data_IF_135836332314
#
_entry.id   IF_135836332314
#
_cell.length_a   1.000
_cell.length_b   1.000
_cell.length_c   1.000
_cell.angle_alpha   90.00
_cell.angle_beta   90.00
_cell.angle_gamma   90.00
#
_symmetry.space_group_name_H-M   'P 1'
#
loop_
_entity.id
_entity.type
_entity.pdbx_description
1 polymer ?
#
# COMPACT_ATOMS: atom_id res chain seq x y z
N UNK A 1 12.96 -31.52 16.91
CA UNK A 1 11.91 -30.04 17.25
C UNK A 1 10.93 -29.83 16.77
N UNK A 2 10.60 -30.25 16.62
CA UNK A 2 8.74 -30.28 15.57
C UNK A 2 7.65 -30.31 16.89
N UNK A 3 7.87 -29.88 17.91
CA UNK A 3 6.21 -29.75 19.06
C UNK A 3 6.31 -28.44 19.42
N UNK A 4 7.79 -27.45 19.59
CA UNK A 4 7.05 -26.19 20.06
C UNK A 4 6.63 -25.09 19.21
N UNK A 5 6.33 -25.11 18.07
CA UNK A 5 5.99 -24.19 16.78
C UNK A 5 4.29 -24.99 16.53
N UNK A 6 3.89 -25.16 17.53
CA UNK A 6 2.77 -25.75 18.04
C UNK A 6 1.77 -24.51 19.04
N UNK A 7 2.94 -24.79 20.12
CA UNK A 7 2.44 -24.16 21.10
C UNK A 7 2.01 -21.93 20.93
N UNK A 8 2.61 -21.51 19.65
CA UNK A 8 2.24 -20.31 19.65
C UNK A 8 0.91 -20.57 18.23
N UNK A 9 0.51 -21.48 18.07
CA UNK A 9 -0.45 -21.35 17.29
C UNK A 9 -2.10 -20.78 18.16
N UNK A 10 -2.69 -19.74 17.97
CA UNK A 10 -3.99 -19.35 18.88
C UNK A 10 -4.63 -20.56 18.63
N UNK A 11 -5.32 -20.79 19.90
CA UNK A 11 -6.19 -22.10 19.73
C UNK A 11 -6.95 -21.49 18.95
N UNK A 12 -8.34 -22.51 18.65
CA UNK A 12 -9.25 -22.18 17.20
C UNK A 12 -10.14 -20.95 17.51
N UNK A 13 -10.39 -21.05 18.82
CA UNK A 13 -11.33 -19.96 19.68
C UNK A 13 -11.11 -18.26 19.53
N UNK A 14 -9.74 -18.33 19.35
CA UNK A 14 -9.15 -16.87 19.70
C UNK A 14 -9.10 -16.79 18.21
N UNK A 15 -9.20 -17.36 17.22
CA UNK A 15 -9.59 -16.65 15.81
C UNK A 15 -10.43 -16.00 15.53
N UNK A 16 -9.91 -15.23 14.98
CA UNK A 16 -11.23 -13.68 14.60
C UNK A 16 -12.13 -14.82 13.99
N UNK A 17 -13.36 -14.41 14.56
CA UNK A 17 -14.79 -14.86 13.74
C UNK A 17 -14.96 -13.93 12.58
N UNK A 18 -14.68 -14.92 10.92
CA UNK A 18 -14.80 -13.79 10.38
C UNK A 18 -16.40 -14.01 9.89
N UNK A 19 -16.89 -12.83 10.82
CA UNK A 19 -18.30 -12.22 10.03
C UNK A 19 -18.27 -12.79 8.73
N UNK A 20 -19.78 -13.75 8.33
CA UNK A 20 -19.96 -13.69 7.17
C UNK A 20 -20.94 -12.83 5.70
N UNK A 21 -20.53 -11.48 6.78
CA UNK A 21 -20.41 -10.36 6.01
C UNK A 21 -19.94 -9.57 4.14
N UNK A 22 -19.47 -10.93 3.90
CA UNK A 22 -18.23 -11.04 2.92
C UNK A 22 -19.01 -12.70 2.16
N UNK A 23 -19.43 -12.11 0.71
CA UNK A 23 -19.61 -14.03 0.13
C UNK A 23 -18.42 -14.81 0.09
N UNK A 24 -18.49 -15.58 1.16
CA UNK A 24 -17.03 -17.00 1.20
C UNK A 24 -16.82 -17.46 -0.23
N UNK A 25 -16.14 -17.73 -0.94
CA UNK A 25 -15.86 -18.34 -1.98
C UNK A 25 -14.97 -19.50 -1.94
N UNK A 26 -16.10 -20.69 -1.35
CA UNK A 26 -15.67 -21.67 -0.91
C UNK A 26 -14.33 -22.83 -2.25
N UNK A 27 -14.87 -22.67 -3.05
CA UNK A 27 -14.46 -23.24 -4.09
C UNK A 27 -13.24 -22.57 -4.72
N UNK A 28 -13.13 -21.34 -4.48
CA UNK A 28 -11.65 -20.36 -4.58
C UNK A 28 -10.94 -21.07 -3.44
N UNK A 29 -11.05 -21.20 -2.36
CA UNK A 29 -10.12 -21.73 -1.22
C UNK A 29 -9.72 -23.15 -1.74
N UNK A 30 -10.59 -24.14 -1.79
CA UNK A 30 -10.09 -24.99 -2.52
C UNK A 30 -9.44 -25.65 -3.36
N UNK A 31 -9.69 -24.58 -4.64
CA UNK A 31 -8.61 -24.62 -5.47
C UNK A 31 -7.15 -23.59 -5.16
N UNK A 32 -7.03 -22.90 -4.25
CA UNK A 32 -6.29 -22.90 -3.61
C UNK A 32 -5.48 -23.07 -2.97
N UNK A 33 -6.30 -23.98 -2.23
CA UNK A 33 -5.38 -24.97 -1.24
C UNK A 33 -5.12 -26.32 -2.21
N UNK A 34 -5.47 -27.06 -2.69
CA UNK A 34 -4.91 -27.65 -3.89
C UNK A 34 -3.86 -27.45 -4.39
N UNK A 35 -3.54 -26.63 -5.49
CA UNK A 35 -2.58 -26.09 -5.82
C UNK A 35 -1.26 -25.70 -4.82
N UNK A 36 -1.28 -25.29 -3.62
CA UNK A 36 -0.53 -25.07 -2.38
C UNK A 36 0.38 -26.70 -2.27
N UNK A 37 -0.48 -27.65 -1.75
CA UNK A 37 -0.23 -28.92 -1.77
C UNK A 37 0.53 -29.32 -3.06
N UNK A 38 0.66 -29.01 -3.63
CA UNK A 38 0.90 -29.97 -4.86
C UNK A 38 2.15 -29.43 -5.69
N UNK A 39 2.09 -27.55 -5.00
CA UNK A 39 3.58 -27.03 -5.42
C UNK A 39 4.32 -27.13 -4.32
N UNK A 40 4.38 -27.36 -3.05
CA UNK A 40 4.68 -27.90 -1.95
C UNK A 40 5.44 -29.47 -1.85
N UNK A 41 4.74 -30.11 -2.61
CA UNK A 41 4.93 -31.87 -2.88
C UNK A 41 5.94 -31.83 -3.94
N UNK A 42 6.33 -31.08 -5.23
CA UNK A 42 6.95 -30.78 -6.29
C UNK A 42 8.27 -30.21 -5.77
N UNK A 43 8.83 -29.13 -4.75
CA UNK A 43 9.58 -28.28 -4.80
C UNK A 43 10.09 -28.30 -3.18
N UNK A 44 9.39 -29.06 -2.39
CA UNK A 44 9.96 -29.50 -0.94
C UNK A 44 9.94 -27.75 -0.16
N UNK A 45 10.78 -27.86 0.72
CA UNK A 45 10.85 -26.85 1.37
C UNK A 45 11.16 -25.52 1.12
N UNK A 46 10.60 -24.48 0.62
CA UNK A 46 11.01 -22.83 0.43
C UNK A 46 11.15 -21.87 0.80
N UNK A 47 11.93 -20.77 0.50
CA UNK A 47 11.94 -19.52 1.41
C UNK A 47 10.66 -18.57 1.01
N UNK A 48 10.18 -17.78 1.96
CA UNK A 48 8.87 -17.05 1.85
C UNK A 48 9.48 -15.76 0.95
N UNK A 49 10.59 -15.63 0.21
CA UNK A 49 10.17 -14.89 -0.83
C UNK A 49 9.86 -15.63 -2.07
N UNK A 50 9.82 -17.45 -1.89
CA UNK A 50 10.02 -17.71 -3.65
C UNK A 50 8.31 -18.22 -3.26
N UNK A 51 7.51 -18.66 -2.06
CA UNK A 51 6.44 -18.65 -2.15
C UNK A 51 5.46 -16.93 -2.51
N UNK A 52 6.20 -16.11 -2.24
CA UNK A 52 5.61 -15.18 -2.42
C UNK A 52 5.23 -14.87 -4.33
N UNK A 53 6.62 -15.15 -5.00
CA UNK A 53 7.22 -15.43 -6.15
C UNK A 53 5.80 -16.01 -6.74
N UNK A 54 5.66 -17.44 -6.52
CA UNK A 54 4.61 -18.15 -7.27
C UNK A 54 3.39 -17.80 -6.79
N UNK A 55 2.70 -17.33 -6.14
CA UNK A 55 1.77 -16.93 -5.06
C UNK A 55 0.91 -15.45 -6.38
N UNK A 56 2.26 -14.99 -6.41
CA UNK A 56 2.15 -13.54 -7.60
C UNK A 56 2.24 -14.28 -9.10
N UNK A 57 2.66 -15.00 -9.54
CA UNK A 57 2.56 -15.73 -10.91
C UNK A 57 1.66 -16.20 -10.80
N UNK A 58 0.86 -17.33 -10.05
CA UNK A 58 -0.46 -17.68 -10.31
C UNK A 58 -1.74 -17.02 -9.94
N UNK A 59 -1.88 -16.09 -9.72
CA UNK A 59 -3.20 -15.11 -9.17
C UNK A 59 -2.90 -13.47 -9.66
N UNK A 60 -1.82 -13.06 -10.17
CA UNK A 60 -1.69 -12.17 -10.33
C UNK A 60 -1.77 -12.15 -12.19
N UNK A 61 -2.65 -12.48 -12.23
CA UNK A 61 -2.98 -12.45 -13.94
C UNK A 61 -2.41 -10.73 -14.42
N UNK A 62 -2.01 -10.75 -16.30
CA UNK A 62 -2.03 -9.67 -17.01
C UNK A 62 -3.20 -8.40 -16.34
N UNK A 63 -4.57 -9.14 -16.54
CA UNK A 63 -5.92 -7.88 -16.28
C UNK A 63 -5.77 -7.49 -15.44
N UNK A 64 -4.94 -8.41 -14.24
CA UNK A 64 -4.92 -7.33 -12.71
C UNK A 64 -3.77 -6.33 -12.69
N UNK A 65 -2.62 -6.32 -13.71
CA UNK A 65 -2.03 -5.53 -13.38
C UNK A 65 -2.07 -4.66 -14.19
N UNK A 66 -2.69 -4.74 -15.43
CA UNK A 66 -3.22 -3.76 -16.28
C UNK A 66 -4.35 -2.62 -15.55
N UNK A 67 -5.57 -3.32 -14.74
CA UNK A 67 -6.05 -3.36 -13.78
C UNK A 67 -5.76 -1.94 -13.08
N UNK A 68 -4.43 -2.38 -12.01
CA UNK A 68 -3.91 -1.85 -11.12
C UNK A 68 -2.93 -0.73 -11.86
N UNK A 69 -2.15 -1.00 -12.85
CA UNK A 69 -1.81 -0.04 -14.08
C UNK A 69 -2.81 1.74 -13.91
N UNK A 70 -3.73 0.78 -14.61
CA UNK A 70 -4.46 2.06 -15.37
C UNK A 70 -5.19 2.89 -13.90
N UNK A 71 -5.98 1.76 -12.72
CA UNK A 71 -6.69 2.74 -11.43
C UNK A 71 -4.84 3.97 -10.83
N UNK A 72 -3.53 3.35 -11.32
CA UNK A 72 -2.38 4.06 -10.76
C UNK A 72 -2.56 5.64 -11.58
N UNK A 73 -2.55 5.32 -13.05
CA UNK A 73 -1.91 6.23 -13.84
C UNK A 73 -3.26 7.46 -13.85
N UNK A 74 -4.83 6.79 -13.76
CA UNK A 74 -5.82 7.83 -13.36
C UNK A 74 -6.03 8.57 -12.47
N UNK A 75 -5.59 7.68 -11.03
CA UNK A 75 -5.56 8.28 -10.09
C UNK A 75 -4.85 9.49 -9.53
N UNK A 76 -5.14 10.53 -10.31
CA UNK A 76 -4.63 12.04 -9.84
C UNK A 76 -4.72 12.47 -8.41
N UNK A 77 -4.14 13.58 -7.90
CA UNK A 77 -4.29 13.64 -6.69
C UNK A 77 -5.24 14.92 -7.14
N UNK A 78 -6.10 15.16 -6.07
CA UNK A 78 -7.17 15.71 -5.75
C UNK A 78 -6.99 16.98 -4.78
N UNK A 79 -6.52 18.50 -4.40
CA UNK A 79 -6.10 19.33 -3.45
C UNK A 79 -7.41 19.42 -2.51
N UNK A 80 -8.85 19.75 -3.49
CA UNK A 80 -9.77 19.71 -3.02
C UNK A 80 -10.81 18.72 -2.22
N UNK A 81 -10.31 17.22 -2.83
CA UNK A 81 -11.57 16.35 -2.19
C UNK A 81 -10.68 15.22 -1.85
N UNK A 82 -9.22 15.41 -2.11
CA UNK A 82 -8.08 13.89 -1.38
C UNK A 82 -7.32 14.35 -0.10
N UNK A 83 -7.28 13.14 0.79
CA UNK A 83 -6.25 13.60 1.87
C UNK A 83 -5.04 13.00 1.68
N UNK A 84 -3.79 13.95 1.68
CA UNK A 84 -2.38 13.88 1.13
C UNK A 84 -1.97 12.14 1.90
N UNK A 85 -2.34 11.81 3.08
CA UNK A 85 -1.62 10.75 3.79
C UNK A 85 -1.89 9.46 3.24
N UNK A 86 -2.99 9.40 3.55
CA UNK A 86 -3.95 8.07 2.16
C UNK A 86 -3.96 7.92 1.38
N UNK A 87 -4.20 9.49 0.09
CA UNK A 87 -3.37 9.20 -1.07
C UNK A 87 -2.39 8.33 -1.18
N UNK A 88 -1.32 9.15 -0.29
CA UNK A 88 0.09 9.21 -0.85
C UNK A 88 -0.01 7.59 -0.42
N UNK A 89 0.13 6.99 0.45
CA UNK A 89 0.28 5.46 0.64
C UNK A 89 -0.46 4.52 -0.10
N UNK A 90 -1.56 4.59 -0.16
CA UNK A 90 -2.64 4.25 -1.32
C UNK A 90 -1.94 4.22 -2.70
N UNK A 91 -0.95 5.22 -3.74
CA UNK A 91 -0.14 5.03 -4.86
C UNK A 91 0.88 4.73 -4.23
N UNK A 92 1.91 4.51 -2.91
CA UNK A 92 3.23 4.16 -2.97
C UNK A 92 2.77 2.43 -2.69
N UNK A 93 1.63 1.83 -2.55
CA UNK A 93 1.30 0.45 -2.44
C UNK A 93 1.12 -0.29 -3.47
N UNK A 94 0.56 0.65 -3.99
CA UNK A 94 0.08 0.42 -5.88
C UNK A 94 1.42 0.18 -6.81
N UNK A 95 2.08 1.19 -6.35
CA UNK A 95 3.40 1.49 -7.33
C UNK A 95 4.05 -0.14 -6.58
N UNK A 96 4.51 -0.12 -5.87
CA UNK A 96 5.36 -1.13 -4.93
C UNK A 96 5.04 -2.62 -5.34
N UNK A 97 3.35 -2.27 -5.77
CA UNK A 97 3.15 -3.96 -6.00
C UNK A 97 3.07 -4.19 -7.75
N UNK A 98 3.41 -3.10 -8.15
CA UNK A 98 3.42 -3.22 -9.86
C UNK A 98 5.20 -3.35 -10.26
N UNK A 99 5.77 -2.62 -9.71
CA UNK A 99 7.34 -2.16 -9.72
C UNK A 99 8.09 -2.58 -8.39
N UNK A 100 7.98 -4.49 -7.60
CA UNK A 100 8.65 -4.53 -6.40
C UNK A 100 10.21 -4.27 -6.82
N UNK A 101 11.08 -3.77 -7.79
CA UNK A 101 12.42 -3.71 -8.03
C UNK A 101 12.46 -2.52 -7.88
N UNK A 102 11.34 -1.34 -8.12
CA UNK A 102 11.59 -0.33 -7.68
C UNK A 102 12.13 0.61 -6.97
N UNK A 103 12.71 2.02 -6.97
CA UNK A 103 13.96 2.50 -5.28
C UNK A 103 12.49 3.25 -4.98
N UNK A 104 12.43 3.26 -3.63
CA UNK A 104 11.62 4.19 -2.96
C UNK A 104 11.65 5.96 -3.72
N UNK A 105 12.60 6.17 -4.18
CA UNK A 105 13.27 7.63 -4.80
C UNK A 105 12.10 7.82 -6.38
N UNK A 106 12.17 6.08 -6.88
CA UNK A 106 11.45 6.58 -8.12
C UNK A 106 9.57 6.23 -8.09
N UNK A 107 9.45 5.57 -6.85
CA UNK A 107 8.29 5.28 -6.50
C UNK A 107 7.95 6.63 -6.13
N UNK A 108 8.67 7.37 -5.36
CA UNK A 108 8.23 8.88 -4.80
C UNK A 108 7.68 10.46 -6.50
N UNK A 109 8.78 10.17 -7.19
CA UNK A 109 8.63 10.66 -8.48
C UNK A 109 7.69 10.26 -9.29
N UNK A 110 7.34 9.22 -9.42
CA UNK A 110 6.22 8.68 -9.80
C UNK A 110 4.87 9.07 -9.30
N UNK A 111 5.02 9.27 -8.04
CA UNK A 111 3.44 9.58 -7.09
C UNK A 111 3.28 11.08 -7.60
N UNK A 112 4.49 11.85 -7.20
CA UNK A 112 5.26 13.21 -7.43
C UNK A 112 4.10 13.55 -8.96
N UNK A 113 4.70 12.98 -10.26
CA UNK A 113 3.66 12.76 -11.56
C UNK A 113 2.00 12.80 -11.86
N UNK A 114 1.78 12.20 -10.69
CA UNK A 114 0.21 11.92 -10.17
C UNK A 114 -0.28 13.49 -9.59
N UNK A 115 0.57 14.28 -9.01
CA UNK A 115 0.09 15.53 -8.33
C UNK A 115 -0.82 16.29 -9.32
N UNK A 116 -0.67 16.37 -10.82
CA UNK A 116 -1.00 16.97 -12.07
C UNK A 116 -0.61 18.62 -11.58
N UNK A 117 -0.77 19.49 -12.66
CA UNK A 117 -1.48 20.89 -12.59
C UNK A 117 0.00 21.34 -11.23
N UNK A 118 -0.47 22.53 -11.14
CA UNK A 118 -0.08 23.44 -10.02
C UNK A 118 0.97 23.00 -9.14
N UNK A 119 -0.02 21.69 -8.66
CA UNK A 119 0.22 20.84 -6.83
C UNK A 119 1.62 19.97 -7.71
N UNK A 120 1.98 20.21 -8.73
CA UNK A 120 2.86 19.21 -9.62
C UNK A 120 4.14 19.88 -8.82
N UNK A 121 4.36 21.22 -9.71
CA UNK A 121 5.16 22.07 -9.78
C UNK A 121 5.79 22.63 -8.25
N UNK A 122 4.93 23.12 -7.32
CA UNK A 122 5.03 23.22 -6.28
C UNK A 122 6.21 21.90 -5.20
N UNK A 123 5.15 20.87 -5.84
CA UNK A 123 5.49 19.83 -4.94
C UNK A 123 6.98 19.52 -5.48
N UNK A 124 7.18 19.57 -6.52
CA UNK A 124 8.51 19.12 -7.26
C UNK A 124 9.30 20.27 -6.98
N UNK A 125 9.46 21.63 -6.78
CA UNK A 125 10.39 22.49 -6.15
C UNK A 125 10.45 22.12 -4.94
N UNK A 126 10.18 21.62 -3.90
CA UNK A 126 9.88 21.74 -2.33
C UNK A 126 10.44 20.29 -2.42
N UNK A 127 10.49 18.90 -2.87
CA UNK A 127 11.22 17.70 -2.85
C UNK A 127 12.60 17.59 -3.56
N UNK A 128 13.44 16.73 -2.59
CA UNK A 128 14.87 16.67 -2.90
C UNK A 128 14.99 14.85 -3.56
N UNK A 129 15.69 14.55 -4.08
CA UNK A 129 15.75 13.07 -4.23
C UNK A 129 16.26 12.37 -2.78
N UNK A 130 16.71 13.02 -1.76
CA UNK A 130 16.48 12.45 -0.56
C UNK A 130 15.13 12.47 0.33
N UNK A 131 14.27 13.20 -0.29
CA UNK A 131 13.65 14.06 0.48
C UNK A 131 12.01 12.01 0.96
N UNK A 132 12.17 11.93 2.15
CA UNK A 132 11.39 10.92 2.99
C UNK A 132 9.75 10.83 2.69
N UNK A 133 9.50 9.57 2.65
CA UNK A 133 7.91 9.56 2.13
C UNK A 133 6.88 10.61 3.41
N UNK A 134 7.99 11.47 4.59
CA UNK A 134 6.87 12.01 5.12
C UNK A 134 7.06 13.82 4.99
N UNK A 135 8.40 13.78 4.41
CA UNK A 135 8.68 15.05 4.24
C UNK A 135 7.42 15.60 2.76
N UNK A 136 7.15 14.10 1.49
CA UNK A 136 6.19 14.52 0.72
C UNK A 136 4.99 14.39 0.83
N UNK A 137 4.77 14.25 2.43
CA UNK A 137 3.12 13.92 2.71
C UNK A 137 2.78 15.31 2.91
N UNK A 138 4.14 15.78 4.23
CA UNK A 138 3.97 17.54 4.45
C UNK A 138 4.00 18.09 3.30
N UNK A 139 4.23 18.53 2.09
CA UNK A 139 4.70 19.30 1.37
C UNK A 139 2.90 18.91 0.40
N UNK A 140 2.56 18.09 0.49
CA UNK A 140 1.22 18.24 -0.55
C UNK A 140 0.31 18.34 0.92
N UNK A 141 0.29 18.52 2.13
CA UNK A 141 -0.52 18.80 2.82
C UNK A 141 -0.25 20.71 2.89
N UNK A 142 0.72 21.02 2.75
CA UNK A 142 0.86 22.26 2.96
C UNK A 142 0.82 23.22 1.33
N UNK A 143 0.20 22.04 0.53
CA UNK A 143 0.07 22.82 -1.06
C UNK A 143 -1.64 22.79 -1.05
N UNK A 144 -1.73 21.71 -0.25
CA UNK A 144 -3.44 21.48 0.07
C UNK A 144 -4.43 22.46 0.73
N UNK A 145 -3.34 22.75 1.77
CA UNK A 145 -4.15 23.98 2.95
C UNK A 145 -3.59 25.57 2.00
N UNK A 146 -2.67 25.65 1.62
CA UNK A 146 -2.43 26.80 0.42
C UNK A 146 -3.34 26.84 -0.27
N UNK A 147 -3.70 25.87 -0.89
CA UNK A 147 -4.76 26.04 -2.31
C UNK A 147 -6.64 26.92 -1.34
N UNK A 148 -6.14 26.24 -0.15
CA UNK A 148 -7.66 26.23 0.72
C UNK A 148 -7.45 27.37 1.58
N UNK A 149 -6.80 28.40 1.96
CA UNK A 149 -6.55 28.93 2.71
C UNK A 149 -5.15 30.24 2.61
N UNK A 150 -5.51 31.31 2.43
CA UNK A 150 -4.54 32.53 2.25
C UNK A 150 -3.68 32.68 3.38
N UNK A 151 -2.28 32.31 3.37
CA UNK A 151 -1.16 32.20 3.69
C UNK A 151 -1.68 32.02 5.53
N UNK A 152 -1.38 30.87 6.34
CA UNK A 152 -0.75 30.81 7.40
C UNK A 152 0.29 29.78 7.51
N UNK A 153 1.36 29.80 7.52
CA UNK A 153 2.34 28.14 8.02
C UNK A 153 2.17 27.70 9.12
N UNK A 154 1.43 26.38 9.38
CA UNK A 154 1.21 26.01 10.43
C UNK A 154 2.50 24.84 10.55
N UNK A 155 2.59 24.41 11.77
CA UNK A 155 3.60 23.33 11.91
C UNK A 155 3.53 21.88 11.48
N UNK A 156 3.69 21.69 10.78
CA UNK A 156 3.92 20.65 9.87
C UNK A 156 4.18 18.81 10.40
N UNK A 157 5.56 19.24 11.54
CA UNK A 157 5.37 17.87 12.07
C UNK A 157 4.79 17.78 13.16
N UNK A 158 4.21 17.87 13.99
CA UNK A 158 3.08 18.12 14.68
C UNK A 158 1.53 17.18 13.86
N UNK A 159 1.25 18.03 12.69
CA UNK A 159 0.43 17.22 12.53
C UNK A 159 0.39 16.07 11.29
N UNK A 160 1.69 15.96 11.14
CA UNK A 160 1.80 14.44 10.78
C UNK A 160 1.52 13.53 11.80
N UNK A 161 2.23 13.40 12.96
CA UNK A 161 2.44 12.64 13.86
C UNK A 161 0.45 12.25 14.42
N UNK A 162 -0.08 13.42 14.35
CA UNK A 162 -1.53 13.13 14.79
C UNK A 162 -2.16 12.44 13.82
N UNK A 163 -2.34 12.71 12.09
CA UNK A 163 -2.80 11.96 10.92
C UNK A 163 -1.93 10.71 11.37
N UNK A 164 -1.06 10.40 11.01
CA UNK A 164 -0.47 9.18 11.39
C UNK A 164 -0.94 8.45 12.48
N UNK A 165 -1.12 8.63 13.96
CA UNK A 165 -2.33 7.97 14.76
C UNK A 165 -3.53 7.83 14.52
N UNK A 166 -4.10 8.63 13.84
CA UNK A 166 -5.19 8.50 13.06
C UNK A 166 -5.49 7.68 12.10
N UNK A 167 -4.79 7.47 11.46
CA UNK A 167 -4.68 6.17 10.34
C UNK A 167 -4.58 5.28 10.85
N UNK A 168 -3.37 4.77 11.50
CA UNK A 168 -3.33 3.48 12.21
C UNK A 168 -4.13 2.97 12.84
N UNK A 169 -4.94 4.04 13.79
CA UNK A 169 -6.14 3.73 14.16
C UNK A 169 -7.44 3.16 13.36
N UNK A 170 -7.42 3.61 12.65
CA UNK A 170 -8.43 3.43 11.73
C UNK A 170 -8.37 2.36 10.75
N UNK A 171 -7.11 1.39 10.76
CA UNK A 171 -6.28 0.56 9.96
C UNK A 171 -5.84 -0.34 10.74
N UNK A 172 -6.39 -0.96 11.63
CA UNK A 172 -5.61 -1.83 12.33
C UNK A 172 -4.65 -3.29 12.24
N UNK A 173 -3.85 -3.42 12.40
CA UNK A 173 -2.82 -4.39 11.33
C UNK A 173 -3.77 -6.05 11.66
#
# INVERSE_FOLDING_TARGET
MGQALLKEVPKLKEWPHLSSEGEYDHMGFIRAHRWYIKLRQAHGHQSCTWWKTQIIKKWVNDARRFRVKTASESAKFNADKDKALPWFFKQKDRLTALYPDMTEFMIHSKILRQCGGDSEHAVKISTTEKSSSEDIINILEEVTTRAKIGSSRMNLKLRFNTLWKDYVNKNPK
#
